data_IF_724216260225
#
_entry.id   IF_724216260225
#
_cell.length_a   1.000
_cell.length_b   1.000
_cell.length_c   1.000
_cell.angle_alpha   90.00
_cell.angle_beta   90.00
_cell.angle_gamma   90.00
#
_symmetry.space_group_name_H-M   'P 1'
#
loop_
_entity.id
_entity.type
_entity.pdbx_description
1 polymer ?
#
# COMPACT_ATOMS: atom_id res chain seq x y z
N UNK A 1 25.00 -1.90 -20.54
CA UNK A 1 24.94 -2.02 -19.99
C UNK A 1 24.11 -2.94 -18.80
N UNK A 2 24.45 -3.35 -17.57
CA UNK A 2 23.81 -4.51 -16.59
C UNK A 2 22.57 -3.54 -16.57
N UNK A 3 21.43 -4.73 -16.60
CA UNK A 3 20.20 -4.26 -15.92
C UNK A 3 20.04 -4.20 -14.21
N UNK A 4 18.82 -3.18 -14.26
CA UNK A 4 18.94 -2.91 -13.12
C UNK A 4 18.87 -4.04 -11.69
N UNK A 5 18.82 -3.61 -10.19
CA UNK A 5 18.10 -4.78 -9.39
C UNK A 5 17.33 -4.74 -9.44
N UNK A 6 15.75 -4.00 -9.57
CA UNK A 6 14.61 -4.74 -9.83
C UNK A 6 14.44 -5.62 -11.25
N UNK A 7 14.97 -5.21 -12.75
CA UNK A 7 14.94 -6.11 -13.65
C UNK A 7 15.58 -7.46 -13.17
N UNK A 8 16.51 -7.99 -12.38
CA UNK A 8 17.27 -8.85 -12.16
C UNK A 8 16.66 -9.58 -10.88
N UNK A 9 15.14 -9.19 -9.94
CA UNK A 9 14.37 -9.81 -9.14
C UNK A 9 14.49 -11.71 -9.55
N UNK A 10 13.94 -11.32 -10.64
CA UNK A 10 13.54 -13.12 -10.64
C UNK A 10 14.46 -14.50 -10.69
N UNK A 11 16.05 -13.41 -11.48
CA UNK A 11 17.39 -14.18 -11.51
C UNK A 11 17.74 -14.36 -10.26
N UNK A 12 18.01 -13.29 -9.72
CA UNK A 12 18.18 -13.69 -8.17
C UNK A 12 17.82 -14.16 -7.54
N UNK A 13 16.49 -14.71 -7.22
CA UNK A 13 15.52 -15.62 -6.56
C UNK A 13 16.06 -16.69 -7.30
N UNK A 14 15.63 -17.20 -8.18
CA UNK A 14 16.30 -17.81 -8.85
C UNK A 14 17.86 -18.65 -8.65
N UNK A 15 18.75 -17.44 -8.51
CA UNK A 15 20.24 -18.53 -7.81
C UNK A 15 20.21 -18.47 -6.66
N UNK A 16 19.31 -17.78 -5.68
CA UNK A 16 18.85 -18.03 -4.08
C UNK A 16 18.12 -19.43 -3.89
N UNK A 17 17.73 -19.81 -4.99
CA UNK A 17 16.93 -20.99 -4.87
C UNK A 17 17.46 -22.42 -5.27
N UNK A 18 18.72 -22.45 -5.77
CA UNK A 18 19.36 -22.93 -6.44
C UNK A 18 19.78 -24.30 -5.90
N UNK A 19 19.05 -25.41 -6.24
CA UNK A 19 19.34 -26.69 -5.08
C UNK A 19 17.77 -27.04 -4.66
N UNK A 20 17.10 -26.34 -4.31
CA UNK A 20 15.52 -26.45 -3.44
C UNK A 20 14.50 -26.37 -4.60
N UNK A 21 13.93 -28.06 -5.38
CA UNK A 21 12.77 -28.44 -6.04
C UNK A 21 11.95 -28.88 -4.97
N UNK A 22 11.26 -27.97 -4.25
CA UNK A 22 9.92 -28.48 -3.28
C UNK A 22 8.76 -28.84 -4.24
N UNK A 23 8.03 -29.63 -3.94
CA UNK A 23 6.71 -30.45 -4.67
C UNK A 23 5.76 -28.95 -4.46
N UNK A 24 5.04 -28.87 -5.47
CA UNK A 24 3.74 -28.55 -5.65
C UNK A 24 2.70 -28.88 -5.01
N UNK A 25 2.13 -28.41 -4.09
CA UNK A 25 0.96 -28.61 -3.22
C UNK A 25 0.01 -27.92 -3.23
N UNK A 26 -1.56 -28.53 -3.03
CA UNK A 26 -2.82 -27.64 -2.07
C UNK A 26 -2.63 -27.16 -1.01
N UNK A 27 -3.29 -26.49 -0.64
CA UNK A 27 -3.36 -25.01 0.29
C UNK A 27 -3.77 -26.39 1.90
N UNK A 28 -3.57 -27.62 1.85
CA UNK A 28 -3.77 -28.78 2.81
C UNK A 28 -2.41 -29.27 2.49
N UNK A 29 -1.33 -28.86 2.22
CA UNK A 29 -0.06 -29.81 1.95
C UNK A 29 -0.27 -30.94 0.92
N UNK A 30 -1.41 -31.23 0.60
CA UNK A 30 -1.07 -32.40 -0.25
C UNK A 30 -0.07 -32.02 -1.85
N UNK A 31 0.29 -33.04 -1.99
CA UNK A 31 1.19 -33.37 -3.27
C UNK A 31 0.01 -33.22 -4.59
N UNK A 32 1.03 -32.11 -5.38
CA UNK A 32 -0.04 -31.63 -6.59
C UNK A 32 0.65 -32.82 -7.96
N UNK A 33 0.22 -33.63 -8.52
CA UNK A 33 0.58 -34.48 -9.52
C UNK A 33 0.80 -33.86 -11.04
N UNK A 34 -0.18 -33.44 -11.99
CA UNK A 34 -0.65 -32.38 -12.51
C UNK A 34 -1.35 -31.54 -12.64
N UNK A 35 -0.60 -30.21 -12.93
CA UNK A 35 -0.82 -28.81 -12.83
C UNK A 35 -1.21 -28.03 -13.95
N UNK A 36 -1.11 -28.84 -14.88
CA UNK A 36 -1.21 -27.65 -16.39
C UNK A 36 -1.90 -28.39 -17.26
N UNK A 37 -2.65 -29.83 -16.41
CA UNK A 37 -4.08 -30.15 -16.82
C UNK A 37 -5.33 -30.28 -16.08
N UNK A 38 -6.81 -30.01 -16.53
CA UNK A 38 -7.80 -30.08 -15.66
C UNK A 38 -8.44 -31.49 -15.78
N UNK A 39 -8.78 -31.91 -15.23
CA UNK A 39 -9.53 -33.04 -14.82
C UNK A 39 -10.88 -33.42 -15.40
N UNK A 40 -10.53 -34.04 -16.67
CA UNK A 40 -12.33 -34.53 -17.40
C UNK A 40 -12.54 -35.54 -18.05
N UNK A 41 -13.95 -35.86 -18.08
CA UNK A 41 -14.60 -37.75 -18.95
C UNK A 41 -13.63 -37.41 -19.67
N UNK A 42 -12.37 -38.08 -20.02
CA UNK A 42 -11.93 -38.44 -21.18
C UNK A 42 -11.50 -36.87 -21.79
N UNK A 43 -10.43 -36.73 -23.20
CA UNK A 43 -10.20 -36.09 -23.69
C UNK A 43 -10.74 -34.87 -24.07
N UNK A 44 -12.29 -34.93 -24.55
CA UNK A 44 -13.04 -34.00 -24.80
C UNK A 44 -14.30 -33.62 -23.92
N UNK A 45 -14.31 -34.04 -22.85
CA UNK A 45 -15.30 -34.37 -21.99
C UNK A 45 -15.68 -32.95 -21.04
N UNK A 46 -16.42 -32.83 -20.39
CA UNK A 46 -17.03 -31.77 -19.52
C UNK A 46 -15.21 -31.89 -18.14
N UNK A 47 -15.81 -30.89 -17.82
CA UNK A 47 -14.45 -30.78 -16.43
C UNK A 47 -15.59 -31.89 -14.96
N UNK A 48 -14.51 -32.17 -14.18
CA UNK A 48 -15.06 -32.26 -12.73
C UNK A 48 -14.96 -31.49 -12.11
N UNK A 49 -16.08 -31.79 -11.34
CA UNK A 49 -15.96 -31.09 -10.11
C UNK A 49 -14.76 -31.72 -8.77
N UNK A 50 -14.51 -33.03 -9.08
CA UNK A 50 -13.60 -33.60 -8.07
C UNK A 50 -11.94 -32.71 -8.58
N UNK A 51 -12.09 -32.24 -9.50
CA UNK A 51 -10.74 -31.29 -9.61
C UNK A 51 -11.01 -30.27 -8.45
N UNK A 52 -10.13 -31.09 -7.27
CA UNK A 52 -10.07 -30.11 -6.22
C UNK A 52 -8.73 -29.20 -6.53
N UNK A 53 -7.51 -29.40 -7.04
CA UNK A 53 -6.57 -28.35 -7.87
C UNK A 53 -7.19 -27.64 -8.07
N UNK A 54 -7.55 -27.67 -9.39
CA UNK A 54 -8.10 -26.47 -10.08
C UNK A 54 -9.41 -25.35 -9.25
N UNK A 55 -9.95 -25.94 -8.70
CA UNK A 55 -11.25 -25.37 -7.69
C UNK A 55 -10.39 -24.59 -6.88
N UNK A 56 -9.66 -24.92 -6.02
CA UNK A 56 -9.08 -24.62 -4.66
C UNK A 56 -8.18 -23.14 -5.06
N UNK A 57 -7.20 -23.44 -6.47
CA UNK A 57 -6.65 -22.41 -7.00
C UNK A 57 -7.06 -21.31 -7.49
N UNK A 58 -8.29 -21.60 -8.53
CA UNK A 58 -9.06 -20.62 -8.83
C UNK A 58 -10.28 -19.75 -7.66
N UNK A 59 -10.74 -20.68 -6.44
CA UNK A 59 -11.16 -20.13 -5.57
C UNK A 59 -10.34 -19.13 -4.99
N UNK A 60 -9.03 -18.94 -4.64
CA UNK A 60 -7.86 -18.55 -4.04
C UNK A 60 -7.34 -17.12 -5.20
N UNK A 61 -7.64 -17.42 -6.71
CA UNK A 61 -7.47 -16.20 -7.69
C UNK A 61 -8.40 -15.44 -7.81
N UNK A 62 -9.71 -16.03 -7.94
CA UNK A 62 -11.02 -14.81 -7.66
C UNK A 62 -10.86 -13.77 -6.45
N UNK A 63 -10.38 -14.32 -5.54
CA UNK A 63 -10.68 -13.69 -4.12
C UNK A 63 -9.48 -12.94 -3.58
N UNK A 64 -8.32 -12.30 -4.97
CA UNK A 64 -7.04 -12.04 -4.89
C UNK A 64 -6.93 -10.35 -4.36
N UNK A 65 -8.23 -9.87 -4.96
CA UNK A 65 -8.17 -8.22 -4.53
C UNK A 65 -8.67 -8.28 -3.40
N UNK A 66 -8.01 -7.19 -2.32
CA UNK A 66 -9.18 -6.65 -1.70
C UNK A 66 -9.66 -5.37 -1.77
N UNK A 67 -10.18 -4.56 -1.75
CA UNK A 67 -10.76 -3.11 -1.60
C UNK A 67 -9.10 -2.23 -1.27
N UNK A 68 -8.75 -1.07 -2.54
CA UNK A 68 -7.67 -0.25 -2.08
C UNK A 68 -8.26 0.53 -0.94
N UNK A 69 -7.32 1.43 -0.65
CA UNK A 69 -7.21 2.41 0.02
C UNK A 69 -7.99 3.42 -0.36
N UNK A 70 -9.50 4.23 0.44
CA UNK A 70 -10.28 5.23 -0.27
C UNK A 70 -9.48 6.58 -0.97
N UNK A 71 -8.00 7.24 -0.37
CA UNK A 71 -7.10 7.69 0.03
C UNK A 71 -5.76 6.87 -0.58
N UNK A 72 -4.79 7.85 -1.05
CA UNK A 72 -3.18 7.15 -0.83
C UNK A 72 -3.27 5.57 -1.26
N UNK A 73 -4.02 5.36 -2.03
CA UNK A 73 -4.16 3.71 -2.94
C UNK A 73 -2.51 3.68 -3.56
N UNK A 74 -2.53 4.25 -4.64
CA UNK A 74 -1.11 3.87 -5.33
C UNK A 74 0.02 4.39 -4.06
N UNK A 75 0.90 3.57 -3.84
CA UNK A 75 1.86 3.86 -2.84
C UNK A 75 3.21 2.86 -3.19
N UNK A 76 4.50 2.91 -2.49
CA UNK A 76 5.99 2.00 -2.35
C UNK A 76 5.65 2.21 -0.93
N UNK A 77 6.46 1.19 -0.43
CA UNK A 77 7.14 0.77 0.77
C UNK A 77 7.92 0.00 1.07
N UNK A 78 8.95 0.40 2.26
CA UNK A 78 9.99 0.00 2.80
C UNK A 78 10.35 -0.45 4.13
N UNK A 79 11.44 -1.14 4.91
CA UNK A 79 11.37 -1.01 6.21
C UNK A 79 13.22 -0.41 6.37
N UNK A 80 13.31 -0.14 7.89
CA UNK A 80 14.08 0.28 8.10
C UNK A 80 14.44 0.22 9.69
N UNK A 81 15.35 1.18 10.21
CA UNK A 81 15.07 2.04 11.28
C UNK A 81 15.27 3.15 11.89
N UNK A 82 14.69 3.57 12.59
CA UNK A 82 15.41 5.10 13.79
C UNK A 82 16.47 4.88 14.30
N UNK A 83 17.35 5.84 14.30
CA UNK A 83 18.08 6.30 15.41
C UNK A 83 18.62 7.32 16.18
N UNK A 84 17.75 7.74 17.34
CA UNK A 84 18.17 8.77 18.31
C UNK A 84 19.62 9.49 18.10
N UNK A 85 19.68 10.10 17.54
CA UNK A 85 20.75 11.46 17.35
C UNK A 85 21.65 12.26 18.86
N UNK A 86 20.04 12.58 18.86
CA UNK A 86 20.44 14.37 19.92
C UNK A 86 19.02 13.80 21.25
N UNK A 87 19.53 14.25 22.64
CA UNK A 87 18.23 14.05 23.27
C UNK A 87 17.31 14.92 23.77
N UNK A 88 16.25 14.50 23.41
CA UNK A 88 14.89 15.06 23.84
C UNK A 88 13.91 14.83 24.97
N UNK A 89 14.43 13.97 25.81
CA UNK A 89 13.84 13.39 26.94
C UNK A 89 13.16 14.05 28.17
N UNK A 90 13.72 15.46 27.74
CA UNK A 90 13.03 17.19 28.62
C UNK A 90 11.66 17.46 28.31
N UNK A 91 11.31 16.80 26.96
CA UNK A 91 10.23 17.39 26.10
C UNK A 91 9.37 16.00 26.13
N UNK A 92 9.85 14.79 25.68
CA UNK A 92 8.93 13.84 25.60
C UNK A 92 9.81 12.13 26.75
N UNK A 93 8.68 11.64 27.15
CA UNK A 93 9.27 10.18 28.23
C UNK A 93 9.28 9.25 27.30
N UNK A 94 8.58 8.94 26.59
CA UNK A 94 8.69 8.25 25.03
C UNK A 94 9.22 7.24 25.08
N UNK A 95 9.62 5.87 25.41
CA UNK A 95 10.76 5.04 25.08
C UNK A 95 11.71 5.15 23.37
N UNK A 96 10.98 5.56 22.48
CA UNK A 96 12.01 5.19 21.32
C UNK A 96 12.58 6.70 20.96
N UNK A 97 12.70 7.66 21.89
CA UNK A 97 13.54 8.87 22.41
C UNK A 97 14.12 8.82 23.59
N UNK A 98 14.80 7.56 24.64
CA UNK A 98 14.90 7.58 25.51
C UNK A 98 16.58 7.63 26.06
N UNK A 99 17.43 7.25 24.66
CA UNK A 99 18.51 7.29 24.72
C UNK A 99 19.40 7.37 23.46
N UNK A 100 20.30 8.55 23.38
CA UNK A 100 21.35 8.99 21.93
C UNK A 100 21.83 7.39 21.94
N UNK A 101 21.54 7.23 20.21
CA UNK A 101 21.91 5.56 19.57
C UNK A 101 21.22 4.51 19.70
N UNK A 102 20.33 4.87 20.42
CA UNK A 102 18.73 4.01 20.50
C UNK A 102 17.95 3.49 19.07
N UNK A 103 18.28 2.59 18.64
CA UNK A 103 17.46 1.79 17.01
C UNK A 103 16.06 1.60 17.38
N UNK A 104 15.36 2.36 17.11
CA UNK A 104 13.58 1.40 16.26
C UNK A 104 13.25 0.84 15.60
N UNK A 105 13.55 0.08 14.68
CA UNK A 105 12.96 -0.34 13.58
C UNK A 105 11.99 0.17 13.20
N UNK A 106 11.76 -0.03 11.85
CA UNK A 106 10.66 1.01 11.00
C UNK A 106 9.63 0.45 9.79
N UNK A 107 8.83 1.09 9.40
CA UNK A 107 8.33 0.94 8.56
C UNK A 107 7.52 1.73 7.62
N UNK A 108 7.80 2.34 6.40
CA UNK A 108 7.45 3.54 6.01
C UNK A 108 6.79 3.16 4.52
N UNK A 109 5.73 4.11 4.24
CA UNK A 109 4.85 3.83 2.92
C UNK A 109 5.12 5.49 2.52
N UNK A 110 5.09 5.06 1.20
CA UNK A 110 5.27 6.66 0.44
C UNK A 110 3.83 6.43 -0.60
N UNK A 111 3.06 7.34 -0.94
CA UNK A 111 1.88 7.38 -1.75
C UNK A 111 1.12 8.71 -2.47
N UNK A 112 0.58 8.46 -3.62
CA UNK A 112 -0.14 9.85 -4.11
C UNK A 112 -1.05 9.73 -3.10
N UNK A 113 -2.02 10.17 -3.48
CA UNK A 113 -3.35 10.93 -2.71
C UNK A 113 -4.66 10.73 -3.60
N UNK A 114 -5.08 11.30 -4.49
CA UNK A 114 -6.53 10.99 -5.48
C UNK A 114 -6.39 10.01 -6.70
N UNK A 115 -5.35 9.33 -6.98
CA UNK A 115 -5.42 8.44 -7.72
C UNK A 115 -5.34 7.07 -7.33
N UNK A 116 -6.22 5.88 -7.90
CA UNK A 116 -6.49 4.62 -7.38
C UNK A 116 -4.88 3.94 -8.09
N UNK A 117 -4.85 2.68 -7.58
CA UNK A 117 -4.24 1.90 -7.34
C UNK A 117 -3.32 2.04 -8.85
N UNK A 118 -3.55 1.90 -9.84
CA UNK A 118 -3.11 1.83 -11.21
C UNK A 118 -2.63 3.42 -12.10
N UNK A 119 -2.41 4.37 -11.32
CA UNK A 119 -2.06 5.67 -11.45
C UNK A 119 -0.38 5.55 -11.40
N UNK A 120 -0.06 6.98 -12.11
CA UNK A 120 1.09 7.20 -12.09
C UNK A 120 1.55 7.79 -10.85
N UNK A 121 2.68 7.54 -10.98
CA UNK A 121 3.59 8.16 -9.59
C UNK A 121 4.11 9.39 -9.90
N UNK A 122 3.69 10.19 -10.27
CA UNK A 122 4.59 11.51 -10.94
C UNK A 122 3.92 12.69 -11.25
N UNK A 123 2.26 12.25 -11.04
CA UNK A 123 1.51 13.17 -10.99
C UNK A 123 1.92 14.59 -9.86
N UNK A 124 0.81 15.79 -10.30
CA UNK A 124 0.70 16.88 -9.33
C UNK A 124 -0.40 16.10 -8.47
N UNK A 125 0.48 15.79 -7.03
CA UNK A 125 -0.71 15.43 -5.81
C UNK A 125 0.01 15.81 -4.92
N UNK A 126 0.43 15.60 -3.49
CA UNK A 126 0.50 15.90 -2.24
C UNK A 126 1.14 14.16 -2.28
N UNK A 127 1.90 14.33 -0.96
CA UNK A 127 2.25 12.85 -1.28
C UNK A 127 2.25 12.33 0.73
N UNK A 128 1.87 10.95 0.71
CA UNK A 128 1.71 10.55 2.03
C UNK A 128 2.98 9.96 2.28
N UNK A 129 3.71 10.32 3.21
CA UNK A 129 4.92 9.37 4.25
C UNK A 129 4.49 9.45 5.40
N UNK A 130 4.09 7.92 5.63
CA UNK A 130 3.61 7.54 7.29
C UNK A 130 4.80 6.85 7.32
N UNK A 131 4.97 6.60 8.49
CA UNK A 131 6.53 6.31 9.45
C UNK A 131 5.53 5.24 10.50
N UNK A 132 5.50 3.83 10.24
CA UNK A 132 5.39 3.05 12.02
C UNK A 132 6.56 2.92 12.29
N UNK A 133 6.76 3.05 13.81
CA UNK A 133 7.97 2.69 14.44
C UNK A 133 7.34 1.43 15.34
N UNK A 134 8.00 0.78 15.75
CA UNK A 134 8.04 -0.77 16.54
C UNK A 134 8.84 -0.74 17.69
N UNK A 135 7.71 -0.10 18.53
CA UNK A 135 8.31 0.37 19.77
C UNK A 135 8.10 -0.57 20.89
N UNK A 136 8.73 -0.56 22.34
CA UNK A 136 8.60 -1.59 23.15
C UNK A 136 7.13 -1.01 24.09
N UNK A 137 7.12 0.19 23.34
CA UNK A 137 5.25 0.28 24.08
C UNK A 137 4.20 0.09 23.17
N UNK A 138 4.54 -0.69 22.23
CA UNK A 138 3.60 -0.43 20.94
C UNK A 138 4.26 -0.21 19.43
N UNK A 139 3.05 0.14 18.83
CA UNK A 139 3.33 0.72 17.68
C UNK A 139 2.92 2.01 18.18
N UNK A 140 3.63 2.93 17.21
CA UNK A 140 3.66 4.34 16.94
C UNK A 140 3.76 4.70 15.53
N UNK A 141 2.58 5.15 15.15
CA UNK A 141 2.60 5.82 13.40
C UNK A 141 2.27 7.38 13.52
N UNK A 142 3.33 7.50 13.23
CA UNK A 142 3.79 8.93 12.70
C UNK A 142 3.01 9.00 10.68
N UNK A 143 1.69 9.16 10.97
CA UNK A 143 0.97 9.22 9.39
C UNK A 143 1.02 10.85 8.77
N UNK A 144 2.16 10.67 8.05
CA UNK A 144 1.92 12.22 7.54
C UNK A 144 2.18 12.47 6.15
N UNK A 145 2.74 13.98 5.90
CA UNK A 145 2.62 14.21 4.27
C UNK A 145 4.05 15.15 4.06
N UNK A 146 4.50 14.64 2.35
CA UNK A 146 5.16 15.34 1.96
C UNK A 146 5.14 17.30 2.15
N UNK A 147 4.03 17.65 3.08
CA UNK A 147 4.06 19.38 3.31
C UNK A 147 3.63 19.24 4.74
N UNK A 148 3.99 20.46 5.21
CA UNK A 148 3.17 20.77 6.67
C UNK A 148 2.04 21.38 6.55
N UNK A 149 1.46 21.47 5.90
CA UNK A 149 0.10 21.87 5.90
C UNK A 149 -1.20 21.27 5.17
N UNK A 150 -2.21 21.39 5.15
CA UNK A 150 -3.36 20.57 4.67
C UNK A 150 -4.23 21.99 3.92
N UNK A 151 -5.21 21.45 3.22
CA UNK A 151 -6.34 22.25 2.58
C UNK A 151 -6.99 22.65 2.83
N UNK A 152 -7.29 22.54 3.94
CA UNK A 152 -8.97 22.24 5.31
C UNK A 152 -8.27 22.03 6.76
N UNK A 153 -8.58 23.19 7.58
CA UNK A 153 -8.60 23.00 8.86
C UNK A 153 -9.73 22.31 9.86
N UNK A 154 -11.11 21.77 8.83
CA UNK A 154 -12.33 20.83 9.72
C UNK A 154 -12.27 19.84 9.04
N UNK A 155 -11.99 18.51 9.94
CA UNK A 155 -12.19 17.61 9.60
C UNK A 155 -13.52 16.73 8.81
N UNK A 156 -14.72 17.24 9.06
CA UNK A 156 -15.43 17.46 8.59
C UNK A 156 -16.03 17.64 7.09
N UNK A 157 -15.46 18.23 6.92
CA UNK A 157 -15.31 18.91 5.17
C UNK A 157 -14.04 17.72 4.09
N UNK A 158 -13.40 17.07 5.10
CA UNK A 158 -12.32 16.03 4.11
C UNK A 158 -12.95 14.66 3.33
N UNK A 159 -14.16 14.27 3.49
CA UNK A 159 -15.21 13.43 2.44
C UNK A 159 -15.45 13.87 0.97
N UNK A 160 -15.71 15.40 1.40
CA UNK A 160 -16.06 16.63 0.36
C UNK A 160 -15.29 16.61 -0.34
N UNK A 161 -13.94 17.16 0.13
CA UNK A 161 -12.57 18.15 -0.28
C UNK A 161 -11.98 16.79 -1.18
N UNK A 162 -12.20 15.33 -0.46
CA UNK A 162 -11.41 13.88 -1.26
C UNK A 162 -12.22 13.48 -2.77
N UNK A 163 -14.00 14.12 -2.70
CA UNK A 163 -14.64 13.61 -4.02
C UNK A 163 -14.38 14.79 -4.80
N UNK A 164 -14.08 15.81 -4.72
CA UNK A 164 -13.36 17.01 -5.35
C UNK A 164 -12.02 16.95 -6.52
N UNK A 165 -11.06 16.27 -5.77
CA UNK A 165 -9.81 15.69 -6.36
C UNK A 165 -9.98 14.04 -7.21
N UNK A 166 -11.22 13.14 -6.67
CA UNK A 166 -11.37 12.06 -7.37
C UNK A 166 -12.11 12.05 -8.07
N UNK A 167 -13.48 11.52 -9.06
CA UNK A 167 -14.09 11.40 -10.37
C UNK A 167 -15.32 11.80 -10.04
N UNK A 168 -15.82 12.77 -10.98
CA UNK A 168 -17.21 12.78 -11.16
C UNK A 168 -18.11 11.95 -11.16
N UNK A 169 -19.01 11.92 -10.50
CA UNK A 169 -20.02 10.36 -10.04
C UNK A 169 -21.08 10.21 -10.70
N UNK A 170 -21.13 11.09 -12.26
CA UNK A 170 -21.73 10.46 -13.48
C UNK A 170 -21.20 10.08 -14.85
N UNK A 171 -19.75 11.30 -14.75
CA UNK A 171 -19.23 10.67 -16.18
C UNK A 171 -17.81 9.78 -15.54
N UNK A 172 -17.73 9.16 -14.33
CA UNK A 172 -16.54 8.64 -13.59
C UNK A 172 -15.16 9.20 -14.22
N UNK A 173 -15.07 10.71 -14.95
CA UNK A 173 -13.62 11.53 -15.55
C UNK A 173 -13.55 11.96 -14.14
N UNK A 174 -12.10 12.31 -14.39
CA UNK A 174 -11.75 13.56 -13.44
C UNK A 174 -12.26 15.04 -13.59
N UNK A 175 -12.74 15.82 -12.79
CA UNK A 175 -13.27 16.79 -12.91
C UNK A 175 -12.52 18.84 -12.45
N UNK A 176 -12.17 19.36 -12.89
CA UNK A 176 -11.52 21.07 -12.77
C UNK A 176 -12.26 21.52 -12.59
N UNK A 177 -13.35 21.61 -12.27
CA UNK A 177 -14.92 22.85 -12.58
C UNK A 177 -15.24 22.75 -10.73
N UNK A 178 -15.22 21.07 -10.53
CA UNK A 178 -15.24 20.79 -8.89
C UNK A 178 -14.42 21.03 -8.53
N UNK A 179 -13.54 20.85 -8.29
CA UNK A 179 -11.96 21.03 -7.74
C UNK A 179 -12.18 23.07 -7.28
N UNK A 180 -12.30 23.69 -8.82
CA UNK A 180 -11.90 25.01 -8.99
C UNK A 180 -13.47 25.60 -7.52
N UNK A 181 -14.31 25.21 -7.92
CA UNK A 181 -15.52 25.67 -6.98
C UNK A 181 -15.49 25.16 -5.88
N UNK A 182 -14.66 24.08 -4.92
CA UNK A 182 -15.02 24.06 -3.86
C UNK A 182 -13.99 24.72 -2.71
N UNK A 183 -12.39 24.88 -3.79
CA UNK A 183 -11.47 25.70 -3.59
C UNK A 183 -12.23 27.43 -3.32
N UNK A 184 -12.97 27.95 -3.99
CA UNK A 184 -13.55 29.23 -3.82
C UNK A 184 -14.60 29.61 -3.09
N UNK A 185 -15.39 28.31 -2.76
CA UNK A 185 -16.42 28.24 -1.48
C UNK A 185 -15.22 28.28 -0.03
N UNK A 186 -14.34 27.45 -0.17
CA UNK A 186 -13.28 27.52 1.19
C UNK A 186 -12.39 28.33 1.16
N UNK A 187 -12.46 29.11 0.73
CA UNK A 187 -11.08 30.71 0.23
C UNK A 187 -11.56 30.76 1.84
N UNK A 188 -11.79 30.83 2.95
CA UNK A 188 -11.48 31.78 4.21
C UNK A 188 -11.17 30.48 5.48
N UNK A 189 -11.04 29.01 4.88
CA UNK A 189 -9.97 28.37 5.08
C UNK A 189 -8.35 28.17 4.43
N UNK A 190 -7.66 29.16 5.61
CA UNK A 190 -6.32 29.72 5.61
C UNK A 190 -5.58 27.88 5.65
N UNK A 191 -4.81 27.27 4.58
CA UNK A 191 -4.16 26.27 5.07
C UNK A 191 -3.32 26.28 6.63
N UNK A 192 -3.88 24.99 7.12
CA UNK A 192 -3.54 25.17 8.43
C UNK A 192 -2.58 23.42 8.27
N UNK A 193 -1.35 23.67 9.55
CA UNK A 193 -1.13 21.94 9.57
C UNK A 193 -2.59 21.19 10.30
N UNK A 194 -2.86 20.29 9.55
CA UNK A 194 -3.98 19.13 9.94
C UNK A 194 -3.05 18.02 9.75
N UNK A 195 -2.80 16.97 11.09
CA UNK A 195 -2.53 15.74 11.06
C UNK A 195 -3.46 14.92 10.89
N UNK A 196 -3.65 14.22 9.64
CA UNK A 196 -5.20 13.36 9.40
C UNK A 196 -4.38 12.14 9.93
N UNK A 197 -5.41 11.85 11.13
CA UNK A 197 -4.96 10.46 11.53
C UNK A 197 -4.74 9.46 10.75
#
# INVERSE_FOLDING_TARGET
MPRDKAAEQLNDFKEAQKGKNETLTTASGCPIGDKLNSMTIGPRGPLLLQDVVYLEEMAHFDRQRIPERVVHAKGAGAFGYFEVTDDISKYCKAKIFSEIGKRTPLVVRFSTVGGESGSADTVRDPRGFAVKFYTEEGNWDLVGNNTPIFFIRDPLLFPSFIHTQKRNPVTHLKDGHVLGFHNSETRNHTPSFLFVF
#
